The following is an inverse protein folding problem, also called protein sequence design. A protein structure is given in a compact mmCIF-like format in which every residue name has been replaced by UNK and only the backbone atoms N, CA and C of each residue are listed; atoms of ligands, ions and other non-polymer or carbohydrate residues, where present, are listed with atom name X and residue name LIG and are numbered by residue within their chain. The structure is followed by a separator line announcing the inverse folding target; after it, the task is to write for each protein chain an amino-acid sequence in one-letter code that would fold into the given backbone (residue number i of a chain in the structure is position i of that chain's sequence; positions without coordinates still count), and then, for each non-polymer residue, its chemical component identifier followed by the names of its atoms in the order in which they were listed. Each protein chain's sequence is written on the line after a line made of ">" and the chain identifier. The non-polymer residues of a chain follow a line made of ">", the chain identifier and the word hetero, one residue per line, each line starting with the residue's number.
data_IF_439545831967
#
_entry.id   IF_439545831967
#
_cell.length_a   1.000
_cell.length_b   1.000
_cell.length_c   1.000
_cell.angle_alpha   90.00
_cell.angle_beta   90.00
_cell.angle_gamma   90.00
#
_symmetry.space_group_name_H-M   'P 1'
#
loop_
_entity.id
_entity.type
_entity.pdbx_description
1 polymer ?
#
# COMPACT_ATOMS: atom_id res chain seq x y z
N UNK A 1 -13.59 1.00 12.77
CA UNK A 1 -14.35 2.37 13.36
C UNK A 1 -13.24 2.30 14.72
N UNK A 2 -12.51 3.53 14.60
CA UNK A 2 -11.89 3.89 16.49
C UNK A 2 -12.50 3.54 17.65
N UNK A 3 -12.41 3.05 18.30
CA UNK A 3 -13.48 3.44 19.34
C UNK A 3 -12.73 4.40 20.48
N UNK A 4 -13.64 5.58 20.15
CA UNK A 4 -13.66 6.71 20.97
C UNK A 4 -13.34 6.56 22.19
N UNK A 5 -11.87 6.87 23.03
CA UNK A 5 -11.74 6.76 24.53
C UNK A 5 -11.31 8.23 24.96
N UNK A 6 -11.91 9.38 25.11
CA UNK A 6 -11.14 11.04 25.55
C UNK A 6 -10.89 10.68 26.72
N UNK A 7 -10.01 11.91 27.00
CA UNK A 7 -9.63 11.94 28.78
C UNK A 7 -11.11 11.70 29.88
N UNK A 8 -11.29 11.16 30.63
CA UNK A 8 -12.20 10.97 31.50
C UNK A 8 -12.01 12.18 32.13
N UNK A 9 -13.90 13.15 32.25
CA UNK A 9 -14.05 13.92 33.35
C UNK A 9 -14.20 13.65 34.43
N UNK A 10 -13.60 14.64 35.46
CA UNK A 10 -14.28 14.18 37.18
C UNK A 10 -14.97 13.04 37.42
N UNK A 11 -16.45 13.22 37.19
CA UNK A 11 -17.42 13.10 37.20
C UNK A 11 -17.13 11.02 36.36
N UNK A 12 -16.80 11.08 35.34
CA UNK A 12 -16.39 9.70 35.31
C UNK A 12 -15.63 9.16 36.02
N UNK A 13 -14.35 9.17 36.50
CA UNK A 13 -13.30 9.14 37.39
C UNK A 13 -13.77 8.50 38.83
N UNK A 14 -15.02 9.26 39.32
CA UNK A 14 -15.84 9.19 40.56
C UNK A 14 -16.74 8.17 40.32
N UNK A 15 -17.18 8.39 39.18
CA UNK A 15 -17.97 6.83 38.41
C UNK A 15 -17.66 5.92 38.66
N UNK A 16 -16.51 5.41 37.96
CA UNK A 16 -15.29 4.36 38.02
C UNK A 16 -15.05 3.96 39.30
N UNK A 17 -14.37 5.22 40.07
CA UNK A 17 -14.25 4.86 41.66
C UNK A 17 -15.43 4.43 42.48
N UNK A 18 -16.43 4.84 42.28
CA UNK A 18 -17.19 4.25 43.28
C UNK A 18 -18.07 2.91 42.72
N UNK A 19 -17.87 2.10 41.36
CA UNK A 19 -17.69 1.24 40.60
C UNK A 19 -16.61 0.23 40.91
N UNK A 20 -15.68 0.49 42.01
CA UNK A 20 -14.64 0.05 42.41
C UNK A 20 -13.57 -0.60 40.94
N UNK A 21 -13.93 0.49 40.16
CA UNK A 21 -12.75 0.20 38.67
C UNK A 21 -11.61 0.63 39.29
N UNK A 22 -10.70 -0.22 37.67
CA UNK A 22 -9.20 -0.03 37.22
C UNK A 22 -9.37 0.32 35.98
N UNK A 23 -7.91 1.24 35.71
CA UNK A 23 -8.03 2.10 34.40
C UNK A 23 -7.16 1.10 33.66
N UNK A 24 -7.02 1.28 32.61
CA UNK A 24 -6.36 0.73 30.82
C UNK A 24 -6.14 1.78 30.04
N UNK A 25 -5.58 2.86 30.65
CA UNK A 25 -5.56 4.39 29.57
C UNK A 25 -6.72 4.88 30.04
N UNK A 26 -7.30 5.47 28.86
CA UNK A 26 -8.68 6.14 28.94
C UNK A 26 -9.69 5.36 29.19
N UNK A 27 -10.40 4.01 29.20
CA UNK A 27 -10.94 2.90 29.40
C UNK A 27 -10.45 2.61 30.60
N UNK A 28 -11.82 2.34 31.03
CA UNK A 28 -12.13 1.36 33.18
C UNK A 28 -12.76 0.06 32.78
N UNK A 29 -12.39 -0.33 33.53
CA UNK A 29 -13.48 -2.06 34.04
C UNK A 29 -13.60 -1.71 35.32
N UNK A 30 -15.15 -1.92 35.73
CA UNK A 30 -15.27 -1.81 36.79
C UNK A 30 -16.88 -2.49 36.75
N UNK A 31 -17.26 -2.80 38.08
CA UNK A 31 -18.36 -3.83 38.82
C UNK A 31 -19.57 -3.06 37.94
N UNK A 32 -20.18 -3.80 37.42
CA UNK A 32 -21.72 -3.26 36.71
C UNK A 32 -22.84 -3.25 37.94
N UNK A 33 -23.31 -2.18 38.11
CA UNK A 33 -24.21 -1.94 38.93
C UNK A 33 -26.05 -2.38 38.70
N UNK A 34 -26.00 -2.95 37.31
CA UNK A 34 -27.53 -3.61 36.49
C UNK A 34 -27.68 -4.95 37.35
N UNK A 35 -26.49 -5.52 37.49
CA UNK A 35 -26.50 -7.00 38.05
C UNK A 35 -25.59 -7.28 39.31
N UNK A 36 -25.80 -8.10 40.16
CA UNK A 36 -24.94 -8.70 40.86
C UNK A 36 -23.66 -8.68 40.80
N UNK A 37 -22.70 -8.01 40.45
CA UNK A 37 -21.11 -8.22 39.45
C UNK A 37 -20.19 -8.34 40.93
N UNK A 38 -19.42 -9.63 40.59
CA UNK A 38 -18.72 -10.12 41.72
C UNK A 38 -17.14 -9.41 41.36
N UNK A 39 -17.01 -9.79 39.50
CA UNK A 39 -16.27 -10.06 38.89
C UNK A 39 -16.11 -8.84 37.86
N UNK A 40 -15.21 -7.60 37.67
CA UNK A 40 -15.99 -6.14 36.87
C UNK A 40 -16.06 -6.81 35.74
N UNK A 41 -17.17 -6.94 35.06
CA UNK A 41 -18.09 -7.00 33.81
C UNK A 41 -18.32 -5.96 32.96
N UNK A 42 -17.99 -4.77 33.33
CA UNK A 42 -18.67 -3.08 32.94
C UNK A 42 -17.45 -2.22 32.46
N UNK A 43 -17.38 -2.09 31.13
CA UNK A 43 -16.68 -1.36 30.60
C UNK A 43 -17.07 0.22 30.41
N UNK A 44 -16.21 0.95 31.12
CA UNK A 44 -17.08 2.56 31.38
C UNK A 44 -15.41 3.83 30.26
N UNK A 45 -16.10 3.99 29.41
CA UNK A 45 -15.30 5.38 28.73
C UNK A 45 -15.72 6.40 28.54
N UNK A 46 -14.79 7.62 28.44
CA UNK A 46 -15.69 9.05 27.81
C UNK A 46 -15.80 9.30 26.36
N UNK A 47 -16.86 9.18 25.85
CA UNK A 47 -16.80 10.15 24.51
C UNK A 47 -17.18 11.10 24.59
N UNK A 48 -17.79 11.98 23.05
CA UNK A 48 -18.04 13.05 22.89
C UNK A 48 -19.48 13.54 23.42
N UNK A 49 -20.32 12.67 23.34
CA UNK A 49 -21.46 13.26 23.79
C UNK A 49 -21.98 13.14 25.41
N UNK A 50 -21.02 11.91 25.96
CA UNK A 50 -21.27 11.23 27.18
C UNK A 50 -20.32 10.05 27.57
N UNK A 51 -21.14 9.19 28.60
CA UNK A 51 -20.06 7.82 28.50
C UNK A 51 -20.44 7.09 27.97
N UNK A 52 -19.36 5.91 27.70
CA UNK A 52 -19.92 4.99 26.65
C UNK A 52 -20.03 3.69 27.94
N UNK A 53 -20.74 2.92 27.46
CA UNK A 53 -21.00 1.64 28.40
C UNK A 53 -20.85 0.38 27.89
N UNK A 54 -20.14 -0.99 28.31
CA UNK A 54 -20.29 -2.30 27.88
C UNK A 54 -20.22 -3.13 28.33
N UNK A 55 -21.33 -3.80 28.81
CA UNK A 55 -21.22 -5.26 30.17
C UNK A 55 -21.11 -6.07 29.25
N UNK A 56 -19.92 -6.57 29.78
CA UNK A 56 -19.77 -8.30 29.06
C UNK A 56 -20.61 -9.65 29.15
N UNK A 57 -21.59 -9.54 30.46
CA UNK A 57 -22.14 -10.17 31.25
C UNK A 57 -23.83 -10.05 29.85
N UNK A 58 -23.86 -9.23 29.34
CA UNK A 58 -25.10 -9.12 28.63
C UNK A 58 -25.66 -7.62 28.98
N UNK A 59 -25.82 -6.77 30.52
CA UNK A 59 -26.55 -5.94 30.26
C UNK A 59 -27.00 -5.28 29.47
N UNK A 60 -28.38 -4.62 29.32
CA UNK A 60 -29.00 -3.76 28.52
C UNK A 60 -28.08 -2.74 29.02
N UNK A 61 -27.04 -1.71 27.80
CA UNK A 61 -26.75 -0.51 27.96
C UNK A 61 -27.66 1.11 28.88
N UNK A 62 -28.91 0.70 28.86
CA UNK A 62 -30.32 1.50 28.91
C UNK A 62 -29.96 1.46 30.51
N UNK A 63 -30.50 0.06 31.12
CA UNK A 63 -30.30 -0.33 32.43
C UNK A 63 -29.23 0.36 33.26
N UNK A 64 -27.81 -0.08 32.78
CA UNK A 64 -26.96 0.14 33.07
C UNK A 64 -26.42 1.90 33.69
N UNK A 65 -26.68 2.68 32.06
CA UNK A 65 -27.12 3.79 32.60
C UNK A 65 -27.97 4.37 33.58
N UNK A 66 -28.91 3.71 33.44
CA UNK A 66 -30.04 4.30 34.63
C UNK A 66 -29.71 4.07 35.85
N UNK A 67 -29.19 3.01 36.17
CA UNK A 67 -28.04 2.46 37.49
C UNK A 67 -27.11 3.47 37.90
N UNK A 68 -26.25 3.77 37.06
CA UNK A 68 -24.99 4.68 37.24
C UNK A 68 -25.81 6.11 37.35
N UNK A 69 -26.67 6.48 37.02
CA UNK A 69 -27.37 7.98 38.00
C UNK A 69 -27.75 7.54 38.97
N UNK A 70 -28.19 6.64 39.13
CA UNK A 70 -29.09 6.44 40.67
C UNK A 70 -27.26 6.52 41.60
N UNK A 71 -26.06 6.61 41.22
CA UNK A 71 -25.34 6.54 42.08
C UNK A 71 -24.90 7.79 42.36
N UNK A 72 -24.31 8.09 44.12
CA UNK A 72 -23.86 9.20 44.65
C UNK A 72 -22.32 9.01 44.89
N UNK A 73 -21.52 9.39 43.85
CA UNK A 73 -20.24 9.38 44.30
C UNK A 73 -19.95 9.84 45.51
N UNK A 74 -19.50 9.15 46.60
CA UNK A 74 -18.78 9.76 47.68
C UNK A 74 -17.02 10.15 47.62
N UNK A 75 -16.86 10.92 47.73
CA UNK A 75 -14.95 11.22 47.48
C UNK A 75 -15.10 11.34 46.20
N UNK A 76 -13.79 12.23 45.85
CA UNK A 76 -13.16 13.04 44.95
C UNK A 76 -11.73 11.58 44.32
N UNK A 77 -12.22 11.10 43.50
CA UNK A 77 -10.93 9.93 43.11
C UNK A 77 -10.29 10.46 41.95
N UNK A 78 -8.95 9.93 41.98
CA UNK A 78 -7.85 10.56 41.42
C UNK A 78 -8.09 10.47 40.00
N UNK A 79 -7.91 10.99 38.63
CA UNK A 79 -7.74 10.80 37.10
C UNK A 79 -6.82 9.73 37.00
N UNK A 80 -6.93 9.22 36.00
CA UNK A 80 -5.42 8.06 36.10
C UNK A 80 -4.64 8.78 34.78
N UNK A 81 -3.64 8.31 35.19
CA UNK A 81 -2.01 9.24 34.74
C UNK A 81 -2.55 9.31 33.29
N UNK A 82 -2.30 10.75 32.99
CA UNK A 82 -2.34 10.68 31.11
C UNK A 82 -1.37 9.60 30.69
N UNK A 83 -1.78 8.60 29.84
CA UNK A 83 -0.42 7.75 28.92
C UNK A 83 -0.38 8.95 28.27
N UNK A 84 1.44 8.89 28.20
CA UNK A 84 2.01 9.78 27.13
C UNK A 84 2.05 8.33 26.52
N UNK A 85 1.19 8.19 25.11
CA UNK A 85 1.40 7.44 23.89
C UNK A 85 2.45 8.19 23.13
N UNK A 86 3.81 7.68 22.93
CA UNK A 86 4.89 7.95 21.85
C UNK A 86 3.69 8.25 20.89
N UNK A 87 3.69 9.23 20.34
CA UNK A 87 3.38 9.76 19.15
C UNK A 87 4.17 8.64 18.15
N UNK A 88 3.47 7.64 17.48
CA UNK A 88 4.07 6.51 16.31
C UNK A 88 3.06 5.06 16.55
N UNK A 89 2.35 4.87 16.20
CA UNK A 89 2.53 3.00 16.02
C UNK A 89 3.77 3.33 15.31
N UNK A 90 3.99 1.59 15.50
CA UNK A 90 5.65 1.60 15.04
C UNK A 90 5.54 0.83 13.45
N UNK A 91 4.46 1.54 12.69
CA UNK A 91 4.44 1.78 11.41
C UNK A 91 5.82 2.32 10.40
N UNK A 92 6.17 3.31 10.71
CA UNK A 92 7.60 3.19 10.76
C UNK A 92 8.98 2.44 10.30
N UNK A 93 8.65 1.92 11.52
CA UNK A 93 9.54 0.26 11.49
C UNK A 93 9.17 -0.56 10.41
N UNK A 94 7.83 -0.87 10.81
CA UNK A 94 7.40 -1.56 10.08
C UNK A 94 7.40 -2.02 8.77
N UNK A 95 7.17 -0.48 7.99
CA UNK A 95 7.15 -0.57 6.82
C UNK A 95 8.92 -0.30 6.44
N UNK A 96 9.88 -0.07 7.17
CA UNK A 96 11.09 -0.18 7.41
C UNK A 96 12.10 -1.88 7.15
N UNK A 97 10.81 -2.41 7.56
CA UNK A 97 11.30 -3.47 8.09
C UNK A 97 10.55 -4.46 6.93
N UNK A 98 9.86 -4.11 6.48
CA UNK A 98 9.00 -4.85 5.45
C UNK A 98 9.67 -5.72 4.68
N UNK A 99 9.68 -7.15 3.93
CA UNK A 99 10.41 -7.56 2.78
C UNK A 99 9.11 -7.79 1.70
N UNK A 100 9.94 -8.51 0.36
CA UNK A 100 9.66 -8.55 -0.89
C UNK A 100 8.32 -9.19 -0.53
N UNK A 101 7.14 -9.16 -1.42
CA UNK A 101 5.88 -10.40 -0.82
C UNK A 101 6.14 -11.92 -1.61
N UNK A 102 7.03 -11.66 -2.74
CA UNK A 102 7.43 -12.74 -3.35
C UNK A 102 7.73 -14.65 -2.23
N UNK A 103 7.48 -15.47 -2.86
CA UNK A 103 7.53 -16.62 -2.47
C UNK A 103 6.59 -16.71 -0.77
N UNK A 104 5.86 -15.74 -0.33
CA UNK A 104 5.22 -15.28 0.93
C UNK A 104 3.53 -15.38 0.25
N UNK A 105 2.78 -15.71 1.22
CA UNK A 105 0.91 -16.36 1.21
C UNK A 105 0.84 -15.04 0.11
N UNK A 106 1.33 -13.67 0.75
CA UNK A 106 1.06 -12.20 0.77
C UNK A 106 1.24 -12.29 -1.42
N UNK A 107 1.50 -12.89 -1.79
CA UNK A 107 1.98 -12.81 -3.38
C UNK A 107 0.59 -13.83 -3.65
N UNK A 108 0.72 -15.44 -3.40
CA UNK A 108 -0.41 -15.94 -3.60
C UNK A 108 -2.04 -15.19 -4.30
N UNK A 109 -2.35 -14.35 -2.86
CA UNK A 109 -3.51 -13.82 -2.60
C UNK A 109 -3.61 -12.59 -3.76
N UNK A 110 -2.55 -11.91 -4.28
CA UNK A 110 -2.24 -11.20 -5.10
C UNK A 110 -2.48 -11.30 -6.18
N UNK A 111 -2.03 -12.81 -6.68
CA UNK A 111 -2.28 -13.23 -8.04
C UNK A 111 -3.29 -13.58 -8.33
N UNK A 112 -3.92 -14.23 -6.86
CA UNK A 112 -5.91 -14.42 -6.76
C UNK A 112 -6.47 -13.31 -7.11
N UNK A 113 -6.14 -12.19 -7.05
CA UNK A 113 -6.25 -10.31 -7.26
C UNK A 113 -5.95 -10.37 -8.37
N UNK A 114 -5.02 -10.61 -9.68
CA UNK A 114 -4.68 -10.52 -11.21
C UNK A 114 -3.59 -9.04 -10.80
N UNK A 115 -2.78 -9.57 -9.44
CA UNK A 115 -1.86 -8.10 -9.28
C UNK A 115 -0.38 -9.11 -8.71
N UNK A 116 0.13 -9.79 -10.26
CA UNK A 116 1.12 -11.04 -10.22
C UNK A 116 2.09 -9.86 -9.89
N UNK A 117 3.13 -10.50 -8.67
CA UNK A 117 4.49 -10.51 -8.21
C UNK A 117 5.38 -11.33 -8.93
N UNK A 118 6.91 -10.79 -8.97
CA UNK A 118 7.26 -9.23 -9.08
C UNK A 118 6.48 -8.49 -10.00
N UNK A 119 6.07 -7.43 -10.17
CA UNK A 119 5.29 -6.27 -10.91
C UNK A 119 6.22 -6.46 -11.92
N UNK A 120 5.97 -7.15 -13.47
CA UNK A 120 6.85 -7.29 -14.55
C UNK A 120 8.06 -6.03 -15.09
N UNK A 121 9.40 -6.12 -14.05
CA UNK A 121 10.19 -4.99 -14.12
C UNK A 121 10.98 -5.19 -15.57
N UNK A 122 10.34 -5.01 -16.06
CA UNK A 122 10.75 -5.27 -17.48
C UNK A 122 11.72 -4.02 -17.73
N UNK A 123 11.99 -2.41 -16.64
CA UNK A 123 13.29 -2.17 -16.73
C UNK A 123 14.75 -2.90 -16.04
N UNK A 124 14.16 -3.60 -15.19
CA UNK A 124 15.34 -4.32 -14.66
C UNK A 124 15.65 -5.78 -15.13
N UNK A 125 14.72 -6.24 -16.04
CA UNK A 125 15.10 -7.10 -17.29
C UNK A 125 15.88 -6.42 -18.42
N UNK A 126 15.53 -5.24 -18.36
CA UNK A 126 16.81 -4.77 -19.27
C UNK A 126 17.95 -4.29 -18.74
N UNK A 127 17.92 -3.90 -17.78
CA UNK A 127 19.17 -3.74 -17.24
C UNK A 127 20.36 -4.88 -17.23
N UNK A 128 19.63 -6.43 -17.20
CA UNK A 128 20.21 -7.41 -16.98
C UNK A 128 20.54 -8.10 -18.23
N UNK A 129 19.70 -7.61 -18.86
CA UNK A 129 20.39 -7.74 -20.33
C UNK A 129 20.78 -6.79 -21.18
N UNK A 130 21.22 -5.96 -20.98
CA UNK A 130 22.43 -4.47 -21.12
C UNK A 130 23.60 -5.54 -20.43
N UNK A 131 23.78 -5.61 -19.00
CA UNK A 131 24.87 -6.22 -18.88
C UNK A 131 25.72 -7.31 -19.69
N UNK A 132 24.21 -8.36 -19.99
CA UNK A 132 24.84 -9.53 -20.53
C UNK A 132 25.33 -9.35 -22.17
N UNK A 133 25.01 -8.08 -22.62
CA UNK A 133 25.66 -7.40 -23.91
C UNK A 133 27.26 -6.87 -23.66
N UNK A 134 27.53 -6.49 -22.36
CA UNK A 134 28.83 -5.70 -22.23
C UNK A 134 29.87 -6.88 -22.40
N UNK A 135 30.64 -6.66 -22.57
CA UNK A 135 31.97 -7.27 -23.34
C UNK A 135 33.62 -6.77 -23.52
N UNK A 136 33.73 -5.70 -23.11
CA UNK A 136 34.38 -4.55 -23.26
C UNK A 136 34.35 -3.18 -24.54
N UNK A 137 33.75 -4.08 -25.33
CA UNK A 137 33.21 -3.12 -26.52
C UNK A 137 32.41 -2.51 -26.94
N UNK A 138 31.08 -3.69 -26.48
CA UNK A 138 30.02 -3.52 -26.72
C UNK A 138 29.54 -2.23 -25.85
N UNK A 139 29.98 -1.70 -24.68
CA UNK A 139 29.70 -0.76 -24.04
C UNK A 139 30.10 0.43 -23.88
N UNK A 140 31.28 0.53 -24.76
CA UNK A 140 32.01 1.48 -26.09
C UNK A 140 31.35 2.31 -26.80
N UNK A 141 30.92 1.44 -27.77
CA UNK A 141 30.32 1.55 -29.13
C UNK A 141 29.01 1.31 -29.43
N UNK A 142 28.05 1.18 -28.16
CA UNK A 142 26.46 0.59 -28.86
C UNK A 142 26.05 1.01 -27.48
N UNK A 143 24.65 0.70 -27.31
CA UNK A 143 23.76 0.86 -26.22
C UNK A 143 22.44 0.99 -26.11
N UNK A 144 21.79 1.30 -25.07
CA UNK A 144 20.41 1.50 -24.92
C UNK A 144 20.23 3.39 -24.77
N UNK A 145 19.47 3.49 -25.38
CA UNK A 145 19.16 5.15 -25.29
C UNK A 145 17.47 5.18 -24.91
N UNK A 146 16.79 6.29 -23.95
CA UNK A 146 15.79 6.55 -23.74
C UNK A 146 15.87 7.88 -23.76
N UNK A 147 14.93 8.29 -24.40
CA UNK A 147 14.81 10.25 -25.22
C UNK A 147 12.96 10.38 -24.24
N UNK A 148 12.64 12.15 -24.93
CA UNK A 148 11.65 12.31 -24.98
C UNK A 148 11.85 12.56 -26.52
N UNK A 149 9.99 12.30 -26.58
CA UNK A 149 9.44 12.66 -27.99
C UNK A 149 9.77 14.12 -28.20
N UNK A 150 8.89 14.81 -29.18
CA UNK A 150 8.86 16.15 -29.72
C UNK A 150 7.33 16.77 -29.38
N UNK A 151 6.37 15.61 -28.86
CA UNK A 151 5.31 15.19 -29.07
C UNK A 151 5.52 14.50 -27.15
N UNK A 152 4.41 14.74 -26.39
CA UNK A 152 3.90 13.67 -25.26
C UNK A 152 4.12 12.16 -25.24
N UNK A 153 5.63 11.58 -24.88
CA UNK A 153 5.97 10.29 -25.10
C UNK A 153 7.07 9.94 -24.61
N UNK A 154 7.77 8.82 -25.08
CA UNK A 154 9.37 8.06 -24.95
C UNK A 154 9.55 7.50 -26.36
N UNK A 155 10.46 8.18 -26.28
CA UNK A 155 11.67 6.75 -27.60
C UNK A 155 12.76 6.44 -26.66
N UNK A 156 12.62 5.28 -26.84
CA UNK A 156 13.82 3.54 -26.29
C UNK A 156 14.26 3.12 -27.81
N UNK A 157 15.28 3.31 -27.91
CA UNK A 157 16.56 2.97 -29.21
C UNK A 157 17.98 1.71 -28.22
N UNK A 158 17.40 0.28 -28.67
CA UNK A 158 18.75 -0.44 -28.30
C UNK A 158 19.13 -0.77 -29.90
N UNK A 159 20.42 -0.42 -29.73
CA UNK A 159 21.48 -0.77 -30.38
C UNK A 159 21.69 -2.87 -30.90
N UNK A 160 21.26 -3.37 -31.86
CA UNK A 160 21.51 -4.67 -31.80
C UNK A 160 22.81 -4.94 -32.21
N UNK A 161 23.50 -4.26 -33.10
CA UNK A 161 25.14 -4.71 -33.65
C UNK A 161 25.68 -5.79 -32.52
N UNK A 162 26.16 -6.95 -33.17
CA UNK A 162 27.01 -7.76 -32.10
C UNK A 162 26.26 -8.43 -31.42
N UNK A 163 24.97 -8.63 -31.33
CA UNK A 163 24.22 -9.20 -30.24
C UNK A 163 23.44 -10.38 -30.85
N UNK A 164 22.40 -10.92 -30.08
CA UNK A 164 21.72 -12.57 -30.55
C UNK A 164 20.72 -11.69 -31.89
N UNK A 165 20.08 -10.59 -31.15
CA UNK A 165 19.30 -10.51 -32.24
C UNK A 165 19.46 -9.28 -33.48
N UNK A 166 21.00 -9.61 -33.67
CA UNK A 166 21.35 -8.68 -34.66
C UNK A 166 20.46 -8.99 -36.08
N UNK A 167 20.53 -10.17 -36.28
CA UNK A 167 19.81 -10.29 -37.80
C UNK A 167 18.68 -11.29 -37.64
N UNK A 168 18.22 -11.62 -36.43
CA UNK A 168 16.48 -12.13 -36.28
C UNK A 168 15.40 -11.28 -36.78
N UNK A 169 14.55 -11.49 -37.52
CA UNK A 169 13.05 -10.90 -37.43
C UNK A 169 12.39 -10.55 -36.96
N UNK A 170 12.09 -9.35 -36.98
CA UNK A 170 11.28 -8.70 -36.34
C UNK A 170 9.78 -8.04 -36.77
N UNK A 171 8.53 -8.84 -36.50
CA UNK A 171 7.24 -8.09 -37.15
C UNK A 171 7.54 -6.88 -36.31
N UNK A 172 6.77 -5.25 -37.00
CA UNK A 172 6.07 -3.95 -36.80
C UNK A 172 5.04 -4.45 -35.42
N UNK A 173 5.45 -3.83 -34.14
CA UNK A 173 4.26 -4.27 -33.21
C UNK A 173 3.63 -2.58 -33.24
N UNK A 174 2.09 -2.32 -33.16
CA UNK A 174 1.83 -1.13 -32.83
C UNK A 174 0.40 -1.37 -31.79
N UNK A 175 0.33 -0.80 -30.79
CA UNK A 175 -1.01 -0.78 -29.97
C UNK A 175 -1.44 0.87 -29.89
N UNK A 176 -2.83 0.74 -29.67
CA UNK A 176 -3.59 2.60 -29.72
C UNK A 176 -2.93 2.92 -30.87
N UNK A 177 -3.52 4.13 -31.03
CA UNK A 177 -3.23 5.16 -32.00
C UNK A 177 -2.10 6.60 -31.44
N UNK A 178 -1.17 6.72 -31.73
CA UNK A 178 -0.60 7.67 -31.67
C UNK A 178 -0.76 9.19 -31.42
N UNK A 179 -0.45 9.90 -30.65
CA UNK A 179 -1.20 11.27 -30.17
C UNK A 179 0.20 12.10 -29.84
N UNK A 180 -0.29 13.53 -30.41
CA UNK A 180 0.75 14.29 -30.86
C UNK A 180 0.77 15.61 -29.67
N UNK A 181 -0.40 15.66 -28.68
CA UNK A 181 -0.38 16.33 -27.80
C UNK A 181 -1.67 15.62 -26.76
N UNK A 182 -0.73 16.48 -25.49
CA UNK A 182 -1.54 15.78 -24.19
C UNK A 182 -3.09 15.23 -24.15
N UNK A 183 -3.96 16.25 -24.74
CA UNK A 183 -5.16 16.67 -24.26
C UNK A 183 -6.04 15.17 -25.24
N UNK A 184 -5.20 15.17 -26.89
CA UNK A 184 -5.95 13.77 -27.40
C UNK A 184 -5.67 12.50 -26.83
N UNK A 185 -3.92 12.12 -25.71
CA UNK A 185 -3.84 11.34 -25.15
C UNK A 185 -4.16 10.97 -24.24
N UNK A 186 -4.78 12.07 -23.09
CA UNK A 186 -5.70 11.68 -22.12
C UNK A 186 -7.15 10.97 -23.02
N UNK A 187 -7.77 11.13 -23.54
CA UNK A 187 -8.81 10.26 -24.44
C UNK A 187 -8.73 9.22 -25.38
N UNK A 188 -7.52 9.11 -25.85
CA UNK A 188 -6.86 8.33 -26.92
C UNK A 188 -6.04 6.84 -25.58
N UNK A 189 -5.82 7.50 -24.80
CA UNK A 189 -5.14 6.09 -23.79
C UNK A 189 -3.28 6.24 -24.32
N UNK A 190 -3.31 4.64 -23.89
CA UNK A 190 -1.99 3.91 -23.91
C UNK A 190 -1.73 3.92 -25.75
N UNK A 191 -0.60 4.12 -25.95
CA UNK A 191 -0.02 3.86 -27.94
C UNK A 191 1.33 3.54 -27.46
N UNK A 192 1.78 2.70 -28.37
CA UNK A 192 3.36 2.48 -28.57
C UNK A 192 3.33 1.89 -29.96
N UNK A 193 4.43 2.04 -30.82
CA UNK A 193 5.24 1.53 -32.25
C UNK A 193 6.37 0.81 -31.94
N UNK A 194 6.36 0.10 -32.13
CA UNK A 194 7.95 -1.04 -32.13
C UNK A 194 7.73 -1.43 -33.54
N UNK A 195 9.66 -1.28 -33.86
CA UNK A 195 9.98 -1.83 -35.35
C UNK A 195 12.07 -1.98 -35.62
N UNK A 196 12.05 -2.65 -35.84
CA UNK A 196 13.23 -3.04 -35.81
C UNK A 196 13.96 -1.98 -37.23
N UNK A 197 14.55 -1.15 -37.20
CA UNK A 197 15.51 -0.25 -38.33
C UNK A 197 16.80 -0.37 -38.38
N UNK A 198 17.24 -0.92 -39.58
CA UNK A 198 18.55 -1.17 -39.45
C UNK A 198 18.97 -2.16 -38.84
N UNK A 199 20.14 -1.87 -37.87
CA UNK A 199 21.10 -2.67 -36.64
C UNK A 199 20.00 -2.64 -35.13
N UNK A 200 19.21 -1.65 -35.42
CA UNK A 200 18.55 -0.93 -33.58
C UNK A 200 16.75 -1.86 -33.63
N UNK A 201 16.34 -1.50 -32.69
CA UNK A 201 15.10 -2.18 -32.02
C UNK A 201 14.88 -0.66 -31.49
N UNK A 202 13.85 0.00 -31.88
CA UNK A 202 13.30 1.20 -31.94
C UNK A 202 11.72 1.20 -31.40
N UNK A 203 11.26 1.99 -30.51
CA UNK A 203 9.96 2.20 -29.92
C UNK A 203 9.64 3.49 -29.48
N UNK A 204 9.11 3.62 -30.14
CA UNK A 204 8.08 5.09 -29.42
C UNK A 204 6.65 4.92 -29.01
N UNK A 205 6.30 5.56 -27.62
CA UNK A 205 5.18 5.26 -26.56
C UNK A 205 4.69 6.47 -25.91
N UNK A 206 3.56 6.13 -25.60
CA UNK A 206 3.18 7.19 -25.04
C UNK A 206 3.48 7.74 -23.49
N UNK A 207 3.13 8.48 -22.32
CA UNK A 207 3.92 8.94 -21.40
C UNK A 207 3.89 8.40 -20.38
N UNK A 208 3.18 7.52 -20.17
CA UNK A 208 3.03 6.16 -19.28
C UNK A 208 3.69 4.90 -19.54
N UNK A 209 3.66 4.45 -20.82
CA UNK A 209 3.60 3.21 -21.37
C UNK A 209 5.55 2.53 -21.73
N UNK A 210 6.15 3.47 -20.81
CA UNK A 210 7.54 2.78 -21.39
C UNK A 210 7.60 1.55 -20.68
N UNK A 211 7.61 1.50 -19.76
CA UNK A 211 7.52 0.03 -19.10
C UNK A 211 7.15 -1.40 -20.32
N UNK A 212 5.49 -0.74 -20.94
CA UNK A 212 5.40 -1.75 -21.56
C UNK A 212 6.10 -2.08 -22.64
N UNK A 213 6.40 -0.92 -23.29
CA UNK A 213 7.36 -0.89 -24.25
C UNK A 213 8.81 -1.56 -24.44
N UNK A 214 9.52 -1.44 -23.38
CA UNK A 214 10.45 -2.57 -22.56
C UNK A 214 9.97 -4.11 -22.96
N UNK A 215 8.82 -3.98 -22.81
CA UNK A 215 8.41 -5.67 -22.39
C UNK A 215 7.97 -5.94 -23.83
N UNK A 216 8.15 -5.10 -24.84
CA UNK A 216 7.79 -5.31 -26.47
C UNK A 216 9.30 -6.02 -26.71
N UNK A 217 10.10 -5.53 -26.58
CA UNK A 217 11.76 -5.76 -26.55
C UNK A 217 11.68 -7.21 -25.99
N UNK A 218 11.57 -7.45 -25.10
CA UNK A 218 11.92 -8.86 -23.98
C UNK A 218 10.89 -10.05 -24.73
N UNK A 219 9.78 -10.04 -24.99
CA UNK A 219 8.76 -11.13 -25.34
C UNK A 219 9.81 -11.31 -26.71
N UNK A 220 10.11 -10.54 -27.46
CA UNK A 220 10.97 -10.63 -28.70
C UNK A 220 12.19 -11.80 -28.27
N UNK A 221 13.23 -11.32 -27.24
CA UNK A 221 14.31 -11.84 -26.98
C UNK A 221 13.69 -13.16 -26.31
N UNK A 222 12.77 -13.17 -25.50
CA UNK A 222 12.89 -14.35 -24.66
C UNK A 222 11.84 -15.56 -25.73
N UNK A 223 11.01 -15.11 -26.84
CA UNK A 223 10.69 -16.04 -27.81
C UNK A 223 11.96 -16.55 -28.66
N UNK A 224 12.62 -15.53 -28.75
CA UNK A 224 13.96 -15.97 -29.90
C UNK A 224 14.58 -16.87 -29.20
N UNK A 225 14.93 -16.89 -27.92
CA UNK A 225 15.72 -17.62 -27.05
C UNK A 225 15.33 -19.13 -27.00
N UNK A 226 14.29 -19.73 -27.37
CA UNK A 226 13.03 -20.57 -27.18
C UNK A 226 13.58 -21.52 -28.69
N UNK A 227 13.98 -21.27 -28.96
CA UNK A 227 13.95 -21.25 -31.00
C UNK A 227 15.09 -22.03 -30.90
#
# INVERSE_FOLDING_TARGET
>A
MSLIALRPTQRVVDIVGALGGTWRGYIATCRCPAHQDSDPSLSVRQGHDGILVHCFAGCDPGDVLREISRLRPSGSHQPPPARHRPGGSNVGRLWEEALPADGTAAAEYLDGRGLRLPLDDNLKWLTQWYLAQCNDDWEHLYGVKIDTLDNPGWSLRIELTGTAMQDLPFERVEYGEPSDDLAEWQRTGSWWVASVQGKAFEVACGPLDLCEAIGVFRRWVEASAVS
#
